data_IF_621159256322
#
_entry.id   IF_621159256322
#
_cell.length_a   1.000
_cell.length_b   1.000
_cell.length_c   1.000
_cell.angle_alpha   90.00
_cell.angle_beta   90.00
_cell.angle_gamma   90.00
#
_symmetry.space_group_name_H-M   'P 1'
#
loop_
_entity.id
_entity.type
_entity.pdbx_description
1 polymer ?
#
# COMPACT_ATOMS: atom_id res chain seq x y z
N UNK A 1 -6.68 -11.08 10.95
CA UNK A 1 -5.40 -10.03 10.06
C UNK A 1 -4.73 -11.04 9.32
N UNK A 2 -5.51 -10.99 7.81
CA UNK A 2 -4.28 -11.67 7.21
C UNK A 2 -2.92 -11.22 7.20
N UNK A 3 -1.90 -12.24 7.05
CA UNK A 3 -0.34 -12.24 7.01
C UNK A 3 0.46 -11.34 6.21
N UNK A 4 -0.01 -11.44 5.31
CA UNK A 4 0.57 -10.26 3.95
C UNK A 4 0.16 -9.09 4.24
N UNK A 5 -1.03 -8.63 5.57
CA UNK A 5 -1.11 -6.95 5.75
C UNK A 5 0.09 -6.47 7.17
N UNK A 6 0.24 -7.72 7.99
CA UNK A 6 1.30 -7.44 8.81
C UNK A 6 2.52 -7.25 8.21
N UNK A 7 2.99 -8.47 7.37
CA UNK A 7 4.27 -8.62 7.00
C UNK A 7 4.26 -6.75 6.55
N UNK A 8 3.12 -6.36 5.33
CA UNK A 8 3.29 -4.88 5.14
C UNK A 8 3.62 -3.54 5.99
N UNK A 9 2.71 -4.14 7.38
CA UNK A 9 3.41 -3.31 8.08
C UNK A 9 4.87 -2.79 8.45
N UNK A 10 5.21 -4.11 8.38
CA UNK A 10 6.70 -4.37 9.30
C UNK A 10 7.34 -3.99 8.16
N UNK A 11 7.40 -4.18 7.00
CA UNK A 11 8.09 -3.71 6.11
C UNK A 11 8.11 -2.32 5.81
N UNK A 12 6.98 -1.71 5.44
CA UNK A 12 6.99 -0.27 6.00
C UNK A 12 7.58 0.38 7.35
N UNK A 13 7.54 0.07 8.64
CA UNK A 13 8.46 0.37 9.07
C UNK A 13 9.68 0.46 9.14
N UNK A 14 10.26 -0.83 8.55
CA UNK A 14 11.62 -0.61 8.57
C UNK A 14 12.32 -0.14 7.06
N UNK A 15 11.30 0.06 6.06
CA UNK A 15 11.74 0.34 4.41
C UNK A 15 12.24 1.73 4.64
N UNK A 16 11.98 2.98 5.71
CA UNK A 16 12.74 3.99 5.36
C UNK A 16 14.20 4.45 5.46
N UNK A 17 14.50 3.41 5.26
CA UNK A 17 16.26 3.64 5.17
C UNK A 17 17.11 3.02 4.01
N UNK A 18 16.49 2.19 3.60
CA UNK A 18 16.75 1.45 1.87
C UNK A 18 16.06 2.11 0.64
N UNK A 19 16.83 2.60 -0.18
CA UNK A 19 16.51 3.06 -1.22
C UNK A 19 15.79 1.88 -2.12
N UNK A 20 16.87 0.52 -2.12
CA UNK A 20 16.10 -0.77 -3.30
C UNK A 20 14.64 -1.35 -2.50
N UNK A 21 14.35 -0.98 -1.12
CA UNK A 21 13.33 -1.03 -0.44
C UNK A 21 12.36 -0.02 -1.10
N UNK A 22 12.38 0.98 -0.84
CA UNK A 22 11.47 2.16 -1.33
C UNK A 22 11.37 1.97 -2.54
N UNK A 23 12.36 1.23 -3.54
CA UNK A 23 11.82 1.14 -5.25
C UNK A 23 11.45 -0.43 -5.37
N UNK A 24 11.15 -1.50 -4.60
CA UNK A 24 10.35 -2.49 -4.66
C UNK A 24 8.95 -1.97 -3.95
N UNK A 25 9.30 -1.24 -2.91
CA UNK A 25 7.49 -0.79 -3.09
C UNK A 25 6.67 0.11 -3.76
N UNK A 26 7.17 0.67 -4.08
CA UNK A 26 6.53 2.01 -5.53
C UNK A 26 6.32 0.99 -6.50
N UNK A 27 7.32 -0.23 -6.80
CA UNK A 27 7.33 -0.89 -7.80
C UNK A 27 6.73 -1.92 -7.88
N UNK A 28 6.54 -2.56 -7.44
CA UNK A 28 6.73 -3.96 -7.15
C UNK A 28 5.19 -4.25 -6.33
N UNK A 29 5.29 -3.92 -5.00
CA UNK A 29 4.44 -4.39 -3.53
C UNK A 29 3.09 -3.20 -4.09
N UNK A 30 3.08 -1.81 -4.04
CA UNK A 30 2.30 -1.53 -4.13
C UNK A 30 1.01 -1.57 -5.41
N UNK A 31 1.52 -1.62 -6.86
CA UNK A 31 0.79 -1.95 -7.88
C UNK A 31 0.15 -3.11 -7.61
N UNK A 32 1.18 -4.07 -7.07
CA UNK A 32 0.24 -5.47 -6.88
C UNK A 32 -1.15 -5.44 -5.44
N UNK A 33 -0.73 -4.91 -4.32
CA UNK A 33 -1.74 -4.48 -3.39
C UNK A 33 -3.15 -4.10 -4.60
N UNK A 34 -2.76 -2.80 -4.90
CA UNK A 34 -3.95 -2.62 -5.84
C UNK A 34 -4.56 -3.32 -6.28
N UNK A 35 -4.27 -4.11 -7.30
CA UNK A 35 -4.80 -4.82 -7.80
C UNK A 35 -5.83 -5.89 -7.24
N UNK A 36 -5.19 -6.33 -6.01
CA UNK A 36 -5.82 -7.20 -5.31
C UNK A 36 -6.95 -6.47 -4.14
N UNK A 37 -6.94 -5.03 -4.26
CA UNK A 37 -7.51 -4.70 -3.38
C UNK A 37 -8.36 -4.45 -4.52
N UNK A 38 -8.49 -4.00 -5.52
CA UNK A 38 -9.51 -3.90 -6.78
C UNK A 38 -10.47 -5.26 -6.67
N UNK A 39 -10.08 -6.59 -6.56
CA UNK A 39 -10.39 -7.79 -7.17
C UNK A 39 -11.53 -8.12 -5.85
N UNK A 40 -10.86 -7.45 -4.71
CA UNK A 40 -11.74 -7.48 -3.68
C UNK A 40 -12.65 -6.34 -3.18
N UNK A 41 -12.77 -5.37 -3.87
CA UNK A 41 -13.39 -4.34 -3.73
C UNK A 41 -14.63 -4.71 -4.62
N UNK A 42 -14.36 -5.26 -5.93
CA UNK A 42 -15.57 -5.34 -6.86
C UNK A 42 -16.35 -7.39 -6.05
N UNK A 43 -15.57 -7.99 -5.44
CA UNK A 43 -16.12 -9.06 -4.82
C UNK A 43 -17.03 -8.40 -3.72
N UNK A 44 -17.01 -7.35 -2.48
CA UNK A 44 -17.35 -6.88 -1.83
C UNK A 44 -18.93 -6.16 -2.60
N UNK A 45 -18.58 -5.66 -3.56
CA UNK A 45 -19.81 -5.15 -4.44
C UNK A 45 -20.91 -6.06 -4.77
N UNK A 46 -20.76 -6.92 -5.59
CA UNK A 46 -21.32 -8.45 -5.82
C UNK A 46 -21.79 -9.13 -4.49
N UNK A 47 -21.38 -8.63 -3.91
CA UNK A 47 -22.13 -9.53 -2.13
C UNK A 47 -22.46 -8.48 -1.54
N UNK A 48 -22.61 -7.19 -1.98
CA UNK A 48 -23.15 -6.12 -0.87
C UNK A 48 -23.80 -6.37 -0.13
N UNK A 49 -23.46 -5.94 1.11
CA UNK A 49 -24.02 -6.04 2.70
C UNK A 49 -24.07 -7.45 2.96
N UNK A 50 -23.05 -8.59 2.59
CA UNK A 50 -23.46 -10.55 3.35
C UNK A 50 -22.12 -10.02 4.45
N UNK A 51 -21.58 -9.22 3.83
CA UNK A 51 -19.90 -9.52 4.39
C UNK A 51 -19.46 -7.95 5.19
N UNK A 52 -20.15 -7.40 6.25
CA UNK A 52 -19.57 -6.00 6.65
C UNK A 52 -17.84 -6.10 7.23
N UNK A 53 -17.48 -7.07 7.65
CA UNK A 53 -16.20 -7.01 7.87
C UNK A 53 -15.26 -7.15 6.81
N UNK A 54 -15.36 -7.89 5.78
CA UNK A 54 -14.38 -7.80 4.65
C UNK A 54 -14.72 -6.35 3.79
N UNK A 55 -16.19 -5.59 3.73
CA UNK A 55 -16.18 -4.45 3.22
C UNK A 55 -14.65 -3.57 3.88
N UNK A 56 -14.80 -3.72 5.83
CA UNK A 56 -13.99 -2.86 6.31
C UNK A 56 -12.39 -3.15 5.77
N UNK A 57 -11.97 -4.83 6.11
CA UNK A 57 -10.84 -5.21 5.62
C UNK A 57 -10.11 -4.33 4.17
N UNK A 58 -11.11 -4.70 3.24
CA UNK A 58 -10.60 -4.05 2.06
C UNK A 58 -10.69 -2.37 2.10
N UNK A 59 -11.31 -1.47 2.86
CA UNK A 59 -11.28 -0.27 3.53
C UNK A 59 -9.65 0.35 4.23
N UNK A 60 -9.34 -0.68 4.78
CA UNK A 60 -7.73 -0.58 5.52
C UNK A 60 -7.25 -1.08 4.69
N UNK A 61 -6.79 -1.81 3.90
CA UNK A 61 -5.65 -2.35 2.89
C UNK A 61 -5.85 -1.10 1.92
N UNK A 62 -6.82 -0.52 1.27
CA UNK A 62 -6.93 0.82 0.73
C UNK A 62 -5.90 1.82 1.63
N UNK A 63 -6.39 1.88 2.88
CA UNK A 63 -5.72 2.58 3.32
C UNK A 63 -4.03 3.23 3.63
N UNK A 64 -3.62 1.83 3.45
CA UNK A 64 -2.58 1.15 3.92
C UNK A 64 -1.57 1.33 2.76
N UNK A 65 -2.46 1.01 1.22
CA UNK A 65 -1.93 1.23 0.05
C UNK A 65 -1.50 2.68 -0.16
N UNK A 66 -2.53 3.68 0.48
CA UNK A 66 -2.25 5.07 0.48
C UNK A 66 -1.29 5.55 1.15
N UNK A 67 -0.70 5.48 2.72
CA UNK A 67 -0.23 5.33 3.47
C UNK A 67 1.50 5.22 2.75
N UNK A 68 1.36 4.06 2.43
CA UNK A 68 2.80 3.70 1.66
C UNK A 68 2.79 4.44 0.20
N UNK A 69 1.73 4.72 -0.75
CA UNK A 69 2.26 6.15 -1.90
C UNK A 69 2.91 7.03 -1.14
N UNK A 70 1.99 7.89 -0.06
CA UNK A 70 2.93 8.91 0.47
C UNK A 70 4.26 8.49 1.19
N UNK A 71 4.80 7.42 1.68
CA UNK A 71 5.38 7.66 2.25
C UNK A 71 6.65 7.64 1.50
N UNK A 72 6.57 6.42 0.36
CA UNK A 72 7.56 6.08 -0.98
C UNK A 72 8.12 7.15 -1.82
N UNK A 73 7.19 8.02 -1.49
CA UNK A 73 7.51 8.99 -2.97
C UNK A 73 8.17 10.00 -2.10
N UNK A 74 9.33 10.41 -2.94
CA UNK A 74 10.37 11.02 -2.23
C UNK A 74 9.46 12.77 -2.74
N UNK A 75 10.04 13.49 -1.93
CA UNK A 75 9.01 14.70 -1.11
C UNK A 75 10.31 15.90 -2.32
N UNK A 76 9.60 16.76 -3.52
CA UNK A 76 10.53 17.06 -3.98
C UNK A 76 11.81 18.55 -3.78
N UNK A 77 11.78 18.29 -2.64
CA UNK A 77 12.85 18.94 -1.80
C UNK A 77 14.21 18.27 -1.95
N UNK A 78 14.36 16.99 -2.20
CA UNK A 78 15.51 15.84 -2.45
C UNK A 78 16.28 15.80 -3.48
N UNK A 79 15.07 16.69 -4.98
CA UNK A 79 15.88 16.53 -6.25
C UNK A 79 16.21 18.17 -6.47
N UNK A 80 15.74 19.08 -5.70
CA UNK A 80 16.58 20.35 -5.60
C UNK A 80 17.99 20.39 -5.25
N UNK A 81 18.29 19.11 -4.51
CA UNK A 81 19.84 19.12 -3.71
C UNK A 81 20.69 18.09 -4.75
N UNK A 82 20.14 17.59 -6.01
CA UNK A 82 21.48 17.28 -6.77
C UNK A 82 20.97 18.26 -8.07
N UNK A 83 20.74 19.12 -8.53
CA UNK A 83 20.23 20.29 -9.24
C UNK A 83 21.39 21.51 -9.19
N UNK A 84 22.12 21.77 -8.39
CA UNK A 84 23.05 22.60 -8.13
C UNK A 84 24.28 22.57 -8.87
#
# INVERSE_FOLDING_TARGET
MPKYMLDYIRLCRECSLDLRTIGNMLNIVIPTLQREAAKLRNAVTELAGAFPELERDVELLEAAIRAGIQRCTPRPHQQELFAA
#
